data_IF_754340867903
#
_entry.id   IF_754340867903
#
_cell.length_a   1.000
_cell.length_b   1.000
_cell.length_c   1.000
_cell.angle_alpha   90.00
_cell.angle_beta   90.00
_cell.angle_gamma   90.00
#
_symmetry.space_group_name_H-M   'P 1'
#
loop_
_entity.id
_entity.type
_entity.pdbx_description
1 polymer ?
#
# COMPACT_ATOMS: atom_id res chain seq x y z
N UNK A 1 37.68 -8.17 -15.06
CA UNK A 1 36.95 -8.45 -13.68
C UNK A 1 36.40 -7.95 -12.54
N UNK A 2 35.33 -6.21 -13.25
CA UNK A 2 34.73 -5.82 -12.28
C UNK A 2 33.84 -5.41 -11.90
N UNK A 3 32.88 -6.27 -12.86
CA UNK A 3 31.46 -6.31 -13.18
C UNK A 3 30.79 -7.31 -12.45
N UNK A 4 31.51 -8.26 -11.47
CA UNK A 4 30.42 -9.50 -10.91
C UNK A 4 30.05 -9.32 -9.57
N UNK A 5 30.34 -8.04 -9.10
CA UNK A 5 30.11 -7.92 -7.57
C UNK A 5 28.87 -6.86 -7.02
N UNK A 6 28.37 -6.21 -8.10
CA UNK A 6 26.78 -5.51 -7.91
C UNK A 6 25.52 -6.15 -7.81
N UNK A 7 25.40 -7.75 -7.65
CA UNK A 7 24.32 -8.19 -8.07
C UNK A 7 24.08 -9.04 -6.07
N UNK A 8 24.95 -8.36 -5.40
CA UNK A 8 24.53 -8.17 -3.84
C UNK A 8 23.35 -8.03 -3.72
N UNK A 9 22.10 -8.92 -4.10
CA UNK A 9 20.57 -8.42 -3.58
C UNK A 9 20.72 -7.70 -2.43
N UNK A 10 19.89 -6.52 -3.20
CA UNK A 10 19.17 -4.83 -2.25
C UNK A 10 18.83 -5.52 -1.18
N UNK A 11 19.07 -5.35 -0.01
CA UNK A 11 17.71 -6.04 1.14
C UNK A 11 17.20 -4.94 1.40
N UNK A 12 15.84 -5.01 1.38
CA UNK A 12 14.95 -4.64 1.45
C UNK A 12 14.96 -4.28 3.03
N UNK A 13 14.36 -2.64 3.12
CA UNK A 13 14.35 -2.51 4.49
C UNK A 13 13.37 -2.41 5.31
N UNK A 14 12.91 -2.62 6.49
CA UNK A 14 11.57 -2.64 7.05
C UNK A 14 11.86 -2.92 8.06
N UNK A 15 11.58 -2.04 9.14
CA UNK A 15 11.67 -2.48 11.25
C UNK A 15 10.00 -1.90 11.39
N UNK A 16 10.03 -3.00 12.69
CA UNK A 16 8.82 -2.74 13.52
C UNK A 16 8.80 -1.13 13.83
N UNK A 17 7.65 -0.54 14.27
CA UNK A 17 7.25 0.43 14.33
C UNK A 17 7.33 0.95 15.53
N UNK A 18 8.06 1.62 16.04
CA UNK A 18 8.84 2.23 18.06
C UNK A 18 7.51 2.14 18.67
N UNK A 19 7.21 2.63 20.20
CA UNK A 19 6.25 2.84 20.44
C UNK A 19 5.26 4.45 20.77
N UNK A 20 7.03 5.39 20.29
CA UNK A 20 6.48 6.45 19.86
C UNK A 20 5.94 6.60 18.75
N UNK A 21 6.28 5.80 17.43
CA UNK A 21 5.66 6.03 16.24
C UNK A 21 4.21 5.53 15.96
N UNK A 22 4.67 4.12 17.07
CA UNK A 22 2.64 4.29 17.10
C UNK A 22 2.19 4.88 17.77
N UNK A 23 1.65 5.49 18.87
CA UNK A 23 1.55 6.68 19.78
C UNK A 23 1.15 7.79 18.59
N UNK A 24 2.52 8.46 17.64
CA UNK A 24 2.03 9.33 16.91
C UNK A 24 1.07 9.22 15.72
N UNK A 25 1.34 7.85 14.91
CA UNK A 25 0.07 7.65 14.62
C UNK A 25 -1.31 7.29 14.97
N UNK A 26 -1.30 6.73 16.21
CA UNK A 26 -2.17 6.78 16.63
C UNK A 26 -3.21 8.13 17.25
N UNK A 27 -2.37 8.69 17.56
CA UNK A 27 -3.13 10.47 18.18
C UNK A 27 -3.76 10.68 16.23
N UNK A 28 -2.86 11.06 15.14
CA UNK A 28 -3.46 11.20 13.91
C UNK A 28 -4.18 10.75 13.04
N UNK A 29 -4.82 9.48 13.55
CA UNK A 29 -5.32 8.26 12.33
C UNK A 29 -6.15 7.73 13.32
N UNK A 30 -6.17 7.95 14.46
CA UNK A 30 -7.12 7.46 15.82
C UNK A 30 -7.16 5.45 15.93
N UNK A 31 -7.41 4.69 14.00
CA UNK A 31 -7.54 3.46 14.05
C UNK A 31 -6.49 3.18 13.01
N UNK A 32 -5.82 1.63 12.97
CA UNK A 32 -5.02 1.21 12.21
C UNK A 32 -5.70 0.33 11.32
N UNK A 33 -6.95 -0.15 11.50
CA UNK A 33 -7.86 -1.33 10.79
C UNK A 33 -8.77 -0.22 9.67
N UNK A 34 -8.16 0.80 9.09
CA UNK A 34 -9.08 1.90 8.13
C UNK A 34 -10.20 0.92 7.63
N UNK A 35 -9.53 -0.02 6.85
CA UNK A 35 -10.09 -0.66 6.15
C UNK A 35 -11.44 -1.62 6.53
N UNK A 36 -11.62 -1.19 7.61
CA UNK A 36 -12.61 -1.94 8.87
C UNK A 36 -13.65 -0.75 9.02
N UNK A 37 -13.63 0.25 9.06
CA UNK A 37 -14.69 1.66 9.16
C UNK A 37 -15.58 1.09 8.65
N UNK A 38 -16.85 1.06 9.29
CA UNK A 38 -18.27 1.13 9.16
C UNK A 38 -18.57 2.54 7.78
N UNK A 39 -18.38 3.72 8.93
CA UNK A 39 -17.94 5.03 8.56
C UNK A 39 -17.20 5.79 8.38
N UNK A 40 -16.21 5.60 7.51
CA UNK A 40 -14.72 6.28 7.44
C UNK A 40 -14.69 7.79 7.27
N UNK A 41 -16.09 8.29 6.59
CA UNK A 41 -16.46 9.77 6.84
C UNK A 41 -16.67 10.46 7.93
N UNK A 42 -16.92 9.67 9.13
CA UNK A 42 -17.15 10.20 10.47
C UNK A 42 -15.49 10.75 10.99
N UNK A 43 -14.36 10.00 10.22
CA UNK A 43 -13.12 10.10 10.48
C UNK A 43 -12.50 10.83 9.90
N UNK A 44 -12.72 11.12 7.96
CA UNK A 44 -11.22 11.51 7.54
C UNK A 44 -13.10 12.57 6.61
N UNK A 45 -12.83 13.78 6.57
CA UNK A 45 -13.77 14.25 5.90
C UNK A 45 -13.23 14.92 4.70
N UNK A 46 -12.36 14.02 3.98
CA UNK A 46 -11.89 13.73 3.07
C UNK A 46 -11.29 12.45 2.03
N UNK A 47 -12.52 11.99 1.08
CA UNK A 47 -12.21 10.48 0.92
C UNK A 47 -12.45 10.86 -0.31
N UNK A 48 -11.47 9.80 -0.73
CA UNK A 48 -11.83 9.24 -2.26
C UNK A 48 -11.49 7.78 -2.67
N UNK A 49 -11.44 7.33 -4.29
CA UNK A 49 -10.67 6.10 -4.58
C UNK A 49 -9.83 6.30 -5.32
N UNK A 50 -8.41 5.85 -4.92
CA UNK A 50 -7.63 5.95 -6.48
C UNK A 50 -7.97 4.91 -7.67
N UNK A 51 -8.25 5.25 -8.72
CA UNK A 51 -8.39 4.13 -9.48
C UNK A 51 -7.99 4.37 -10.87
N UNK A 52 -7.51 3.29 -11.82
CA UNK A 52 -7.29 3.28 -13.52
C UNK A 52 -8.40 4.20 -13.90
N UNK A 53 -9.59 4.57 -13.51
CA UNK A 53 -10.94 5.16 -13.90
C UNK A 53 -11.33 6.33 -13.61
N UNK A 54 -11.44 7.75 -14.34
CA UNK A 54 -12.46 8.67 -13.25
C UNK A 54 -13.82 8.65 -13.19
N UNK A 55 -14.25 7.52 -13.12
CA UNK A 55 -16.00 7.19 -13.33
C UNK A 55 -15.94 5.67 -12.64
N UNK A 56 -17.09 5.62 -11.92
CA UNK A 56 -17.57 4.42 -12.15
C UNK A 56 -17.73 3.45 -13.00
N UNK A 57 -17.64 2.23 -13.05
CA UNK A 57 -18.11 1.43 -14.33
C UNK A 57 -18.91 0.59 -14.21
N UNK A 58 -19.29 0.38 -15.12
CA UNK A 58 -20.67 -0.47 -15.66
C UNK A 58 -19.82 -2.15 -15.06
N UNK A 59 -21.77 -2.75 -14.70
CA UNK A 59 -21.25 -4.16 -14.23
C UNK A 59 -20.41 -5.05 -15.68
N UNK A 60 -21.42 -4.33 -17.12
CA UNK A 60 -20.07 -5.09 -18.37
C UNK A 60 -19.05 -4.74 -17.88
N UNK A 61 -18.10 -3.22 -18.08
CA UNK A 61 -17.63 -2.97 -18.12
C UNK A 61 -16.65 -3.58 -17.20
N UNK A 62 -17.32 -3.61 -15.92
CA UNK A 62 -16.07 -3.84 -14.66
C UNK A 62 -15.94 -5.57 -14.46
N UNK A 63 -16.94 -6.43 -15.67
CA UNK A 63 -17.17 -7.65 -15.91
C UNK A 63 -16.03 -7.93 -17.18
N UNK A 64 -15.70 -7.45 -17.83
CA UNK A 64 -14.49 -7.30 -18.86
C UNK A 64 -13.03 -7.07 -18.31
N UNK A 65 -12.91 -6.80 -16.76
CA UNK A 65 -11.29 -6.88 -16.23
C UNK A 65 -11.04 -7.20 -15.20
N UNK A 66 -11.79 -8.96 -15.33
CA UNK A 66 -11.32 -9.54 -14.42
C UNK A 66 -10.07 -10.35 -14.55
N UNK A 67 -9.03 -10.35 -13.84
CA UNK A 67 -7.95 -10.74 -13.92
C UNK A 67 -6.96 -10.29 -13.96
N UNK A 68 -5.66 -11.14 -14.13
CA UNK A 68 -4.46 -10.54 -14.15
C UNK A 68 -4.16 -9.46 -14.55
N UNK A 69 -4.42 -9.76 -16.22
CA UNK A 69 -3.68 -8.81 -17.43
C UNK A 69 -4.04 -7.22 -16.64
N UNK A 70 -5.35 -6.69 -16.07
CA UNK A 70 -5.61 -5.57 -15.89
C UNK A 70 -4.47 -4.75 -14.97
N UNK A 71 -4.07 -5.65 -13.82
CA UNK A 71 -3.04 -5.47 -13.37
C UNK A 71 -1.82 -5.49 -13.77
N UNK A 72 -1.89 -6.10 -14.54
CA UNK A 72 -0.05 -6.17 -15.19
C UNK A 72 -0.24 -4.67 -16.45
N UNK A 73 -1.18 -4.45 -16.77
CA UNK A 73 -1.63 -3.21 -17.96
C UNK A 73 -1.25 -1.95 -16.61
N UNK A 74 -2.01 -1.46 -15.70
CA UNK A 74 -1.81 -0.79 -15.04
C UNK A 74 -1.07 -0.42 -13.45
N UNK A 75 -1.12 -1.67 -12.70
CA UNK A 75 -0.31 -1.67 -11.68
C UNK A 75 1.50 -0.80 -11.84
N UNK A 76 2.42 -0.75 -12.75
CA UNK A 76 3.35 0.53 -12.56
C UNK A 76 2.85 1.66 -12.45
N UNK A 77 1.75 2.40 -12.66
CA UNK A 77 0.84 3.76 -12.00
C UNK A 77 0.93 3.49 -10.69
N UNK A 78 0.48 2.55 -10.34
CA UNK A 78 0.66 2.39 -8.49
C UNK A 78 1.73 2.31 -8.12
N UNK A 79 2.47 1.85 -8.75
CA UNK A 79 3.94 1.83 -8.08
C UNK A 79 4.95 3.15 -7.81
N UNK A 80 4.36 4.05 -9.20
CA UNK A 80 4.89 5.05 -9.56
C UNK A 80 4.50 5.78 -8.27
N UNK A 81 3.22 6.01 -8.63
CA UNK A 81 2.69 6.90 -7.52
C UNK A 81 3.12 6.67 -5.76
N UNK A 82 2.83 5.48 -5.50
CA UNK A 82 3.56 5.10 -4.14
C UNK A 82 5.11 5.70 -4.17
N UNK A 83 6.16 5.61 -5.08
CA UNK A 83 7.33 5.86 -5.16
C UNK A 83 7.28 7.17 -4.86
N UNK A 84 6.42 8.35 -5.68
CA UNK A 84 6.60 9.61 -5.64
C UNK A 84 6.48 10.33 -4.42
N UNK A 85 5.37 9.59 -3.58
CA UNK A 85 4.54 9.75 -2.62
C UNK A 85 5.96 9.40 -1.20
N UNK A 86 6.46 8.58 -1.29
CA UNK A 86 7.85 8.14 -0.54
C UNK A 86 8.73 9.32 -0.50
N UNK A 87 8.97 9.51 -1.93
CA UNK A 87 10.00 10.57 -1.80
C UNK A 87 9.60 11.92 -1.34
N UNK A 88 8.57 12.52 -1.63
CA UNK A 88 7.87 14.07 -0.95
C UNK A 88 7.53 13.81 0.35
N UNK A 89 7.73 12.39 1.80
CA UNK A 89 7.30 12.31 2.73
C UNK A 89 8.68 12.14 3.44
N UNK A 90 9.69 12.64 2.94
CA UNK A 90 11.07 12.30 3.59
C UNK A 90 11.59 10.56 3.64
N UNK A 91 10.82 10.06 3.34
CA UNK A 91 10.56 8.17 3.32
C UNK A 91 9.78 8.32 4.87
N UNK A 92 9.13 8.89 5.01
CA UNK A 92 8.43 9.13 6.60
C UNK A 92 6.59 7.99 5.93
N UNK A 93 7.17 6.85 5.66
CA UNK A 93 5.86 5.87 5.47
C UNK A 93 5.50 4.63 6.66
N UNK A 94 4.59 4.66 6.81
CA UNK A 94 4.45 3.33 7.71
C UNK A 94 3.04 2.91 7.23
N UNK A 95 3.18 0.83 7.36
CA UNK A 95 2.03 0.08 6.81
C UNK A 95 1.79 -0.98 7.83
N UNK A 96 0.28 -0.55 8.31
CA UNK A 96 -0.34 -1.12 9.05
C UNK A 96 -0.89 -2.88 8.22
N UNK A 97 -0.42 -3.98 8.22
CA UNK A 97 -1.00 -5.18 7.78
C UNK A 97 -1.82 -6.09 8.80
N UNK A 98 -3.09 -6.27 8.10
CA UNK A 98 -3.98 -7.02 9.08
C UNK A 98 -3.68 -8.28 8.56
N UNK A 99 -2.79 -9.02 9.74
CA UNK A 99 -2.53 -10.36 9.52
C UNK A 99 -3.57 -11.48 10.02
N UNK A 100 -4.39 -11.24 10.95
CA UNK A 100 -5.24 -12.09 11.36
C UNK A 100 -5.51 -12.95 10.40
N UNK A 101 -6.40 -12.52 8.89
CA UNK A 101 -6.88 -13.39 8.12
C UNK A 101 -5.83 -14.27 7.29
N UNK A 102 -4.91 -13.82 7.29
CA UNK A 102 -3.83 -14.77 6.47
C UNK A 102 -3.13 -15.40 7.07
N UNK A 103 -2.78 -15.30 8.32
CA UNK A 103 -2.42 -16.32 8.59
C UNK A 103 -2.86 -17.67 9.16
N UNK A 104 -4.50 -17.55 8.99
CA UNK A 104 -5.81 -18.34 9.25
C UNK A 104 -5.11 -19.43 7.75
N UNK A 105 -5.03 -18.85 7.08
CA UNK A 105 -5.02 -19.56 5.43
C UNK A 105 -3.70 -19.44 4.84
N UNK A 106 -3.04 -20.80 5.10
CA UNK A 106 -1.90 -21.21 5.12
C UNK A 106 -1.97 -21.53 3.20
N UNK A 107 -2.77 -21.88 2.35
CA UNK A 107 -2.53 -21.99 1.23
C UNK A 107 -2.45 -20.72 0.72
N UNK A 108 -3.05 -19.46 0.82
CA UNK A 108 -2.75 -18.22 0.18
C UNK A 108 -1.38 -17.78 0.77
N UNK A 109 -0.85 -18.24 1.72
CA UNK A 109 0.69 -17.73 2.29
C UNK A 109 1.28 -18.70 1.20
N UNK A 110 1.21 -19.93 1.21
CA UNK A 110 2.35 -20.49 0.47
C UNK A 110 1.99 -20.72 -0.88
N UNK A 111 1.18 -19.88 -1.70
CA UNK A 111 0.65 -19.50 -2.81
C UNK A 111 1.34 -18.19 -3.58
N UNK A 112 1.13 -16.96 -2.43
CA UNK A 112 2.28 -16.34 -2.56
C UNK A 112 3.79 -16.13 -2.29
N UNK A 113 3.73 -17.00 -1.15
CA UNK A 113 5.66 -17.40 -1.17
C UNK A 113 6.06 -17.99 -2.32
N UNK A 114 5.28 -18.89 -3.48
CA UNK A 114 5.92 -19.60 -4.12
C UNK A 114 6.31 -18.55 -5.64
N UNK A 115 5.18 -17.37 -5.91
CA UNK A 115 5.50 -16.64 -6.78
C UNK A 115 6.57 -15.16 -6.54
N UNK A 116 7.16 -15.34 -4.88
CA UNK A 116 8.57 -14.35 -4.58
C UNK A 116 9.93 -14.77 -4.93
N UNK A 117 10.65 -14.15 -4.94
CA UNK A 117 12.46 -14.31 -5.07
C UNK A 117 12.42 -14.35 -3.88
N UNK A 118 13.76 -15.07 -4.06
CA UNK A 118 14.82 -15.27 -2.19
C UNK A 118 14.47 -13.54 -1.45
N UNK A 119 14.85 -12.48 -1.80
CA UNK A 119 15.05 -11.32 -0.99
C UNK A 119 13.11 -11.02 -0.36
N UNK A 120 12.34 -10.74 -1.63
CA UNK A 120 11.14 -10.69 -1.42
C UNK A 120 10.56 -11.92 -0.46
N UNK A 121 11.16 -13.00 -0.76
CA UNK A 121 10.13 -14.15 0.33
C UNK A 121 10.92 -13.98 1.50
N UNK A 122 11.93 -13.59 1.74
CA UNK A 122 12.57 -12.92 2.89
C UNK A 122 11.66 -12.04 3.39
N UNK A 123 11.71 -11.24 3.43
CA UNK A 123 10.85 -9.91 3.40
C UNK A 123 9.33 -10.06 4.38
N UNK A 124 9.03 -11.07 3.17
CA UNK A 124 7.04 -11.30 3.18
C UNK A 124 6.98 -12.62 4.37
N UNK A 125 8.41 -13.38 5.08
CA UNK A 125 8.32 -13.91 5.64
C UNK A 125 8.69 -12.78 7.16
N UNK A 126 9.52 -12.30 7.01
CA UNK A 126 9.75 -11.03 8.26
C UNK A 126 8.33 -10.53 8.61
N UNK A 127 7.42 -9.96 7.78
CA UNK A 127 6.19 -9.43 7.54
C UNK A 127 5.46 -10.23 8.53
N UNK A 128 5.05 -11.31 8.51
CA UNK A 128 4.26 -12.55 9.61
C UNK A 128 5.06 -13.11 10.77
N UNK A 129 6.60 -12.86 10.81
CA UNK A 129 7.14 -13.42 11.54
C UNK A 129 6.78 -12.95 13.43
N UNK A 130 6.27 -12.07 13.18
CA UNK A 130 5.30 -11.17 14.83
C UNK A 130 4.05 -10.93 14.28
N UNK A 131 3.42 -10.74 15.74
CA UNK A 131 1.82 -10.66 15.70
C UNK A 131 1.56 -8.91 15.51
N UNK A 132 2.47 -8.30 15.53
CA UNK A 132 2.59 -6.77 15.52
C UNK A 132 2.19 -6.02 14.43
N UNK A 133 1.28 -5.38 14.28
CA UNK A 133 0.88 -5.25 12.52
C UNK A 133 1.79 -4.14 11.77
N UNK A 134 2.44 -2.96 12.55
CA UNK A 134 2.75 -1.65 11.83
C UNK A 134 3.89 -2.23 11.82
N UNK A 135 4.83 -1.73 10.35
CA UNK A 135 6.38 -1.38 9.82
C UNK A 135 6.30 0.00 9.74
N UNK A 136 7.34 0.36 9.68
CA UNK A 136 8.10 1.59 9.15
C UNK A 136 8.99 1.03 8.11
N UNK A 137 8.41 2.03 6.94
CA UNK A 137 9.33 1.34 5.47
C UNK A 137 10.80 2.39 5.57
N UNK A 138 12.03 1.50 5.48
CA UNK A 138 12.94 2.20 5.69
C UNK A 138 13.92 2.29 4.11
N UNK A 139 13.46 1.75 3.05
CA UNK A 139 13.40 1.98 1.61
C UNK A 139 12.17 2.07 0.53
N UNK A 140 12.63 2.69 -0.69
CA UNK A 140 11.39 2.61 -1.76
C UNK A 140 11.26 1.20 -2.34
N UNK A 141 12.62 0.32 -2.42
CA UNK A 141 12.47 -1.41 -2.65
C UNK A 141 11.19 -1.68 -2.00
N UNK A 142 11.16 -1.64 -0.38
CA UNK A 142 10.31 -1.93 0.26
C UNK A 142 8.93 -1.54 -0.02
N UNK A 143 8.88 -0.63 -0.18
CA UNK A 143 7.97 -0.20 -0.53
C UNK A 143 6.83 -0.73 -1.77
N UNK A 144 7.97 -0.36 -2.97
CA UNK A 144 7.62 -0.78 -4.40
C UNK A 144 7.15 -2.52 -3.94
N UNK A 145 7.64 -3.35 -3.49
CA UNK A 145 6.98 -4.45 -2.68
C UNK A 145 5.68 -4.52 -2.45
N UNK A 146 5.36 -4.21 -1.23
CA UNK A 146 4.30 -4.01 -0.31
C UNK A 146 3.23 -3.52 -1.60
N UNK A 147 3.41 -2.32 -2.35
CA UNK A 147 2.48 -1.87 -3.50
C UNK A 147 1.85 -3.08 -4.20
N UNK A 148 3.16 -3.73 -4.70
CA UNK A 148 2.95 -4.72 -5.75
C UNK A 148 1.89 -6.40 -5.11
N UNK A 149 2.49 -6.33 -4.12
CA UNK A 149 2.13 -7.18 -3.33
C UNK A 149 0.21 -6.85 -3.32
N UNK A 150 -0.02 -5.26 -2.54
CA UNK A 150 -1.10 -4.80 -2.61
C UNK A 150 -2.08 -4.87 -4.07
N UNK A 151 -1.44 -4.88 -5.47
CA UNK A 151 -1.87 -4.48 -6.80
C UNK A 151 -1.98 -6.26 -7.09
N UNK A 152 -1.19 -7.15 -7.13
CA UNK A 152 -1.07 -8.25 -7.50
C UNK A 152 -1.26 -9.63 -6.49
N UNK A 153 -1.51 -9.21 -5.45
CA UNK A 153 -2.11 -11.16 -4.40
C UNK A 153 -2.28 -10.57 -2.77
N UNK A 154 -2.55 -9.35 -2.58
CA UNK A 154 -3.22 -9.08 -1.13
C UNK A 154 -3.65 -8.15 -1.21
N UNK A 155 -5.01 -7.63 -0.51
CA UNK A 155 -5.75 -6.99 0.16
C UNK A 155 -5.54 -6.44 1.55
N UNK A 156 -5.97 -4.98 1.50
CA UNK A 156 -5.95 -4.40 2.79
C UNK A 156 -4.73 -4.07 3.54
N UNK A 157 -3.89 -3.96 2.61
CA UNK A 157 -2.73 -3.27 3.37
C UNK A 157 -2.83 -1.36 3.29
N UNK A 158 -2.67 -0.93 4.78
CA UNK A 158 -3.14 0.19 5.06
C UNK A 158 -1.48 1.34 4.93
N UNK A 159 -1.82 2.09 4.62
CA UNK A 159 -0.43 2.82 4.09
C UNK A 159 -0.46 4.19 4.49
N UNK A 160 -0.02 4.55 5.51
CA UNK A 160 -0.45 5.74 6.41
C UNK A 160 1.08 6.72 6.16
N UNK A 161 1.20 8.02 5.91
CA UNK A 161 1.78 9.35 4.93
C UNK A 161 1.61 10.50 6.05
N UNK A 162 1.83 9.92 7.20
CA UNK A 162 1.79 11.08 8.48
C UNK A 162 1.97 12.61 8.18
N UNK A 163 2.83 12.82 7.84
CA UNK A 163 2.99 13.62 6.55
C UNK A 163 1.46 14.05 6.12
N UNK A 164 0.79 13.78 4.86
CA UNK A 164 0.13 14.46 4.68
C UNK A 164 -1.32 14.22 5.76
N UNK A 165 -1.32 13.50 6.35
CA UNK A 165 -2.33 13.26 7.74
C UNK A 165 -3.21 12.23 6.67
N UNK A 166 -2.68 11.66 5.34
CA UNK A 166 -3.29 10.45 4.53
C UNK A 166 -3.06 9.40 5.10
N UNK A 167 -4.34 8.34 4.34
CA UNK A 167 -4.54 6.85 4.61
C UNK A 167 -4.55 6.68 3.26
N UNK A 168 -3.83 5.49 2.26
CA UNK A 168 -3.88 5.09 1.24
C UNK A 168 -4.64 3.02 1.57
N UNK A 169 -5.42 2.66 1.03
CA UNK A 169 -5.97 1.20 1.37
C UNK A 169 -5.36 0.31 0.08
N UNK A 170 -4.51 -0.46 0.11
CA UNK A 170 -4.38 -1.29 -0.85
C UNK A 170 -5.06 -2.53 -1.21
N UNK A 171 -5.43 -2.63 -2.22
CA UNK A 171 -7.01 -3.12 -2.87
C UNK A 171 -5.93 -4.26 -4.58
N UNK A 172 -6.60 -5.43 -4.61
CA UNK A 172 -6.06 -6.07 -5.98
C UNK A 172 -6.73 -5.53 -6.90
N UNK A 173 -8.03 -4.84 -6.42
CA UNK A 173 -8.94 -4.61 -7.76
C UNK A 173 -8.77 -3.26 -8.26
N UNK A 174 -7.45 -2.96 -7.91
CA UNK A 174 -6.97 -1.42 -8.46
C UNK A 174 -7.85 -0.08 -7.77
N UNK A 175 -8.52 -0.38 -6.91
CA UNK A 175 -9.30 0.79 -6.55
C UNK A 175 -8.90 0.90 -4.55
N UNK A 176 -8.13 1.88 -5.03
CA UNK A 176 -7.39 1.96 -3.31
C UNK A 176 -7.76 3.12 -2.87
N UNK A 177 -9.02 2.92 -1.66
CA UNK A 177 -9.48 3.90 -0.86
C UNK A 177 -8.37 4.93 -0.39
N UNK A 178 -8.68 6.21 -0.43
CA UNK A 178 -7.99 7.81 0.04
C UNK A 178 -8.47 8.22 0.76
N UNK A 179 -8.45 8.04 2.08
CA UNK A 179 -8.85 8.71 3.23
C UNK A 179 -7.44 9.79 3.52
N UNK A 180 -7.77 11.39 4.04
CA UNK A 180 -7.07 11.86 4.96
C UNK A 180 -8.07 12.74 5.88
N UNK A 181 -7.74 13.49 6.72
CA UNK A 181 -8.00 14.18 7.66
C UNK A 181 -8.00 15.56 7.01
N UNK A 182 -6.86 16.01 6.12
CA UNK A 182 -6.78 17.32 5.30
C UNK A 182 -6.72 18.10 4.16
N UNK A 183 -7.85 19.27 3.91
CA UNK A 183 -8.01 18.89 2.70
C UNK A 183 -6.63 18.93 1.23
N UNK A 184 -5.65 19.65 2.48
CA UNK A 184 -4.01 20.23 1.48
C UNK A 184 -3.52 18.76 1.67
N UNK A 185 -3.59 17.74 2.70
CA UNK A 185 -3.09 16.53 2.13
C UNK A 185 -3.65 15.61 1.18
N UNK A 186 -5.08 15.56 1.11
CA UNK A 186 -5.82 15.16 -0.02
C UNK A 186 -5.15 15.60 -1.32
N UNK A 187 -5.38 17.25 -1.60
CA UNK A 187 -5.07 17.57 -2.43
C UNK A 187 -4.03 17.59 -3.12
N UNK A 188 -2.43 17.21 -2.17
CA UNK A 188 -1.14 16.84 -2.91
C UNK A 188 -1.16 15.48 -2.88
N UNK A 189 -1.82 14.23 -2.11
CA UNK A 189 -2.11 12.68 -3.09
C UNK A 189 -2.49 13.17 -4.26
N UNK A 190 -3.72 13.73 -4.45
CA UNK A 190 -4.79 14.00 -5.47
C UNK A 190 -3.71 14.63 -6.92
N UNK A 191 -2.72 15.37 -6.64
CA UNK A 191 -2.16 15.98 -7.77
C UNK A 191 -0.49 14.74 -8.40
N UNK A 192 -0.54 14.41 -7.13
CA UNK A 192 0.78 12.86 -7.67
C UNK A 192 -0.23 11.84 -8.67
N UNK A 193 -1.57 11.47 -7.76
CA UNK A 193 -2.39 10.44 -8.26
C UNK A 193 -2.32 10.95 -9.82
N UNK A 194 -2.86 12.01 -10.01
CA UNK A 194 -3.18 12.39 -11.57
C UNK A 194 -1.66 12.71 -12.27
N UNK A 195 -0.48 13.18 -11.86
CA UNK A 195 0.50 13.12 -13.21
C UNK A 195 0.99 11.66 -12.86
N UNK A 196 0.85 10.67 -12.31
CA UNK A 196 0.97 9.32 -12.69
C UNK A 196 0.10 8.57 -13.39
N UNK A 197 -0.71 9.26 -14.12
CA UNK A 197 -2.18 8.79 -15.02
C UNK A 197 -2.93 8.09 -14.29
N UNK A 198 -3.46 8.43 -12.72
CA UNK A 198 -4.33 7.61 -12.06
C UNK A 198 -5.61 8.68 -11.85
N UNK A 199 -6.45 8.28 -11.05
CA UNK A 199 -7.55 9.19 -10.66
C UNK A 199 -7.93 9.10 -9.40
N UNK A 200 -8.11 10.14 -8.52
CA UNK A 200 -9.21 10.33 -7.27
C UNK A 200 -10.66 10.42 -7.44
N UNK A 201 -11.14 9.35 -7.22
CA UNK A 201 -12.70 9.40 -7.61
C UNK A 201 -13.50 9.90 -6.17
N UNK A 202 -14.32 10.84 -6.10
CA UNK A 202 -15.10 11.01 -4.47
C UNK A 202 -16.57 10.60 -4.67
#
# INVERSE_FOLDING_TARGET
MLEQNEQRGKIMKLTLATNEEINMLHLKFKKFNTDLLEEPRKMYPFIGIMDVFNRVLTEEEASELLGRSHNLKHGTKFVSTFTQLFHMEDNEVYVHIYKKGFIQNKKVFKFILASLNRAEASLFRKLFSTNKGIYKIGDVEALIFLTKLSVNELHFSNFFFPSLDTVIIGSYELSFPVYSKTSIGFKKCKEIVEENGLFIRQ
#
